data_IF_606432101235
#
_entry.id   IF_606432101235
#
_cell.length_a   1.000
_cell.length_b   1.000
_cell.length_c   1.000
_cell.angle_alpha   90.00
_cell.angle_beta   90.00
_cell.angle_gamma   90.00
#
_symmetry.space_group_name_H-M   'P 1'
#
loop_
_entity.id
_entity.type
_entity.pdbx_description
1 polymer ?
#
# COMPACT_ATOMS: atom_id res chain seq x y z
N UNK A 1 -4.83 15.62 -1.27
CA UNK A 1 -6.18 14.09 -1.51
C UNK A 1 -6.56 14.05 0.15
N UNK A 2 -8.06 13.85 -0.32
CA UNK A 2 -8.83 13.55 1.10
C UNK A 2 -9.21 11.81 1.24
N UNK A 3 -8.81 11.03 1.48
CA UNK A 3 -9.01 9.78 1.98
C UNK A 3 -9.99 9.03 2.88
N UNK A 4 -11.06 9.39 2.89
CA UNK A 4 -12.44 9.18 3.59
C UNK A 4 -12.83 7.85 3.21
N UNK A 5 -13.57 6.77 4.93
CA UNK A 5 -14.12 5.90 4.20
C UNK A 5 -15.02 5.66 2.89
N UNK A 6 -15.25 6.40 2.77
CA UNK A 6 -16.85 6.28 1.46
C UNK A 6 -15.76 6.32 0.48
N UNK A 7 -14.67 6.86 -0.18
CA UNK A 7 -13.73 6.79 -0.76
C UNK A 7 -13.10 5.27 -1.03
N UNK A 8 -12.54 4.82 0.31
CA UNK A 8 -12.07 3.37 0.17
C UNK A 8 -12.83 2.54 0.18
N UNK A 9 -14.54 2.67 0.28
CA UNK A 9 -15.52 1.66 0.24
C UNK A 9 -15.78 1.85 -1.24
N UNK A 10 -15.47 2.78 -2.42
CA UNK A 10 -16.24 2.59 -3.30
C UNK A 10 -15.19 1.51 -4.33
N UNK A 11 -14.02 1.42 -3.66
CA UNK A 11 -13.22 0.15 -4.45
C UNK A 11 -13.50 -1.29 -3.59
N UNK A 12 -14.01 -1.48 -2.86
CA UNK A 12 -14.58 -2.32 -2.32
C UNK A 12 -15.37 -3.54 -3.34
N UNK A 13 -14.52 -4.94 -3.26
CA UNK A 13 -14.48 -6.16 -4.19
C UNK A 13 -14.54 -5.99 -5.56
N UNK A 14 -13.70 -4.71 -6.20
CA UNK A 14 -12.80 -4.52 -7.16
C UNK A 14 -11.50 -5.12 -7.60
N UNK A 15 -11.28 -5.81 -8.40
CA UNK A 15 -10.14 -6.37 -9.27
C UNK A 15 -9.38 -5.09 -9.93
N UNK A 16 -7.97 -5.79 -9.51
CA UNK A 16 -7.34 -4.88 -10.36
C UNK A 16 -7.27 -4.15 -11.73
N UNK A 17 -8.02 -5.26 -12.27
CA UNK A 17 -7.97 -5.07 -14.13
C UNK A 17 -9.19 -3.81 -14.02
N UNK A 18 -10.16 -3.53 -12.89
CA UNK A 18 -11.08 -2.83 -12.86
C UNK A 18 -10.67 -1.00 -12.57
N UNK A 19 -9.12 -1.00 -11.88
CA UNK A 19 -8.62 -0.16 -11.29
C UNK A 19 -7.29 0.37 -12.41
N UNK A 20 -6.59 -0.24 -12.86
CA UNK A 20 -5.44 -0.36 -13.32
C UNK A 20 -5.94 -0.05 -15.06
N UNK A 21 -5.84 1.31 -15.81
CA UNK A 21 -6.02 1.46 -17.06
C UNK A 21 -4.91 1.14 -17.86
N UNK A 22 -3.40 0.65 -17.87
CA UNK A 22 -2.51 0.78 -17.78
C UNK A 22 -2.64 -0.68 -18.39
N UNK A 23 -3.32 -1.58 -17.95
CA UNK A 23 -3.19 -2.94 -17.96
C UNK A 23 -2.24 -3.73 -17.21
N UNK A 24 -1.39 -3.12 -16.08
CA UNK A 24 -0.85 -4.62 -15.40
C UNK A 24 -1.65 -5.37 -14.87
N UNK A 25 -2.26 -5.61 -15.24
CA UNK A 25 -3.34 -6.86 -14.46
C UNK A 25 -3.13 -8.38 -14.01
N UNK A 26 -1.84 -8.89 -14.31
CA UNK A 26 -1.71 -10.07 -14.20
C UNK A 26 -1.89 -10.94 -12.76
N UNK A 27 -3.14 -11.32 -12.22
CA UNK A 27 -3.31 -11.90 -11.11
C UNK A 27 -2.19 -12.89 -10.50
N UNK A 28 -1.03 -13.46 -10.73
CA UNK A 28 0.07 -13.88 -10.48
C UNK A 28 0.78 -12.75 -10.00
N UNK A 29 0.70 -11.49 -10.10
CA UNK A 29 1.60 -10.44 -9.44
C UNK A 29 0.63 -10.38 -8.18
N UNK A 30 1.80 -9.11 -7.40
CA UNK A 30 1.23 -8.84 -5.80
C UNK A 30 0.90 -7.14 -6.44
N UNK A 31 -0.24 -6.93 -6.10
CA UNK A 31 -1.15 -5.96 -6.76
C UNK A 31 -1.13 -4.75 -5.33
N UNK A 32 -1.00 -5.69 -4.04
CA UNK A 32 -0.86 -4.50 -2.80
C UNK A 32 -0.28 -3.36 -2.93
N UNK A 33 0.52 -2.91 -3.40
CA UNK A 33 1.48 -1.58 -3.29
C UNK A 33 0.58 -1.37 -4.84
N UNK A 34 -0.03 -1.72 -5.73
CA UNK A 34 -0.49 -1.51 -7.19
C UNK A 34 -2.29 -1.09 -7.00
N UNK A 35 -2.86 -1.54 -5.84
CA UNK A 35 -3.67 -0.51 -5.28
C UNK A 35 -3.51 0.54 -4.63
N UNK A 36 -2.75 0.72 -3.93
CA UNK A 36 -2.16 1.58 -2.82
C UNK A 36 -1.92 3.11 -3.94
N UNK A 37 -1.20 2.86 -4.52
CA UNK A 37 -0.72 3.62 -5.49
C UNK A 37 -1.07 4.17 -6.38
N UNK A 38 -2.24 3.49 -7.06
CA UNK A 38 -3.32 3.97 -8.03
C UNK A 38 -4.22 4.70 -6.93
N UNK A 39 -4.81 4.42 -5.37
CA UNK A 39 -5.69 5.52 -4.98
C UNK A 39 -5.27 6.64 -4.75
N UNK A 40 -3.68 6.32 -4.30
CA UNK A 40 -2.87 7.55 -3.43
C UNK A 40 -2.23 8.44 -4.98
N UNK A 41 -2.59 8.03 -5.97
CA UNK A 41 -1.79 8.81 -7.21
C UNK A 41 -0.79 8.80 -6.94
N UNK A 42 0.49 7.72 -6.64
CA UNK A 42 2.01 7.91 -6.48
C UNK A 42 2.40 7.23 -7.80
N UNK A 43 2.50 7.66 -8.56
CA UNK A 43 3.54 7.21 -9.55
C UNK A 43 4.71 7.57 -9.84
N UNK A 44 5.73 7.41 -8.43
CA UNK A 44 6.74 7.88 -8.65
C UNK A 44 7.39 5.69 -8.86
N UNK A 45 8.83 5.85 -9.27
CA UNK A 45 9.75 4.90 -8.92
C UNK A 45 8.72 3.91 -9.90
N UNK A 46 9.04 2.66 -9.13
CA UNK A 46 8.24 1.45 -10.64
C UNK A 46 7.02 1.30 -10.54
N UNK A 47 6.47 2.15 -11.58
CA UNK A 47 4.96 2.06 -11.99
C UNK A 47 4.49 1.40 -12.95
N UNK A 48 2.96 0.75 -13.26
CA UNK A 48 2.29 0.37 -13.89
C UNK A 48 2.55 1.14 -15.38
N UNK A 49 2.79 2.03 -15.24
CA UNK A 49 2.65 3.17 -16.44
C UNK A 49 4.15 2.90 -16.87
N UNK A 50 4.96 3.48 -16.48
CA UNK A 50 6.55 3.05 -17.23
C UNK A 50 6.93 1.48 -17.10
N UNK A 51 6.06 0.71 -16.18
CA UNK A 51 6.73 -1.16 -16.89
C UNK A 51 5.73 -1.30 -18.23
N UNK A 52 4.27 -1.04 -18.57
CA UNK A 52 3.56 -1.25 -19.19
C UNK A 52 3.30 -0.32 -20.76
N UNK A 53 4.64 0.69 -20.71
CA UNK A 53 3.89 2.14 -21.76
C UNK A 53 2.84 2.77 -21.79
N UNK A 54 2.16 2.63 -20.70
CA UNK A 54 0.81 3.12 -20.78
C UNK A 54 0.32 4.67 -20.75
N UNK A 55 -0.63 4.85 -21.31
CA UNK A 55 -1.00 6.51 -21.59
C UNK A 55 -1.69 6.88 -20.62
N UNK A 56 -2.44 6.21 -19.36
CA UNK A 56 -2.93 6.59 -18.22
C UNK A 56 -2.31 6.80 -17.13
N UNK A 57 -3.17 7.53 -16.01
CA UNK A 57 -1.98 7.86 -14.38
C UNK A 57 -1.56 6.08 -14.29
N UNK A 58 -0.27 6.46 -13.42
CA UNK A 58 0.15 5.47 -13.06
C UNK A 58 0.28 4.86 -11.63
N UNK A 59 0.15 3.87 -10.94
CA UNK A 59 0.32 3.75 -9.73
C UNK A 59 1.68 2.65 -9.37
N UNK A 60 2.39 2.80 -8.35
CA UNK A 60 3.74 2.44 -7.82
C UNK A 60 3.64 1.10 -7.39
N UNK A 61 4.19 0.04 -8.14
CA UNK A 61 4.35 -1.26 -7.66
C UNK A 61 5.23 -1.91 -6.54
N UNK A 62 5.54 -1.30 -6.10
CA UNK A 62 6.74 -1.33 -4.74
C UNK A 62 6.49 -0.72 -3.39
N UNK A 63 6.11 -1.83 -2.45
CA UNK A 63 5.69 -1.33 -1.30
C UNK A 63 7.10 -0.48 -0.45
N UNK A 64 7.94 -1.43 -0.70
CA UNK A 64 9.51 -0.73 -0.28
C UNK A 64 9.67 1.08 -1.07
N UNK A 65 9.16 1.34 -1.91
CA UNK A 65 8.99 2.41 -2.82
C UNK A 65 8.26 3.26 -1.92
N UNK A 66 6.76 2.99 -1.88
CA UNK A 66 5.97 3.86 -0.92
C UNK A 66 6.31 3.69 0.07
N UNK A 67 6.83 3.08 1.09
CA UNK A 67 7.50 3.38 2.71
C UNK A 67 8.66 4.26 2.58
N UNK A 68 9.03 4.39 1.68
CA UNK A 68 10.27 5.32 1.15
C UNK A 68 9.88 7.05 0.81
N UNK A 69 8.96 6.79 0.80
CA UNK A 69 8.41 8.18 0.10
C UNK A 69 7.51 8.88 1.38
N UNK A 70 7.56 7.70 2.94
CA UNK A 70 6.89 8.87 4.13
C UNK A 70 7.68 9.15 4.52
N UNK A 71 7.27 10.73 4.79
CA UNK A 71 8.33 11.49 5.79
C UNK A 71 8.11 10.81 7.41
N UNK A 72 7.09 10.32 7.70
CA UNK A 72 7.02 9.84 9.42
C UNK A 72 6.53 8.27 8.88
N UNK A 73 7.11 7.83 10.01
CA UNK A 73 7.15 6.30 10.20
C UNK A 73 7.07 5.74 11.49
N UNK A 74 6.29 4.40 11.62
CA UNK A 74 6.24 3.83 13.17
C UNK A 74 5.37 3.06 13.69
N UNK A 75 5.63 2.34 14.93
CA UNK A 75 4.90 1.22 15.39
C UNK A 75 3.16 1.88 14.96
N UNK A 76 2.40 0.82 14.30
CA UNK A 76 1.48 0.89 14.75
C UNK A 76 0.33 1.73 15.49
N UNK A 77 0.92 0.87 16.67
CA UNK A 77 0.25 1.67 18.44
C UNK A 77 0.78 3.38 18.30
N UNK A 78 0.99 3.86 17.53
CA UNK A 78 1.63 4.83 17.68
C UNK A 78 0.86 5.97 16.66
N UNK A 79 0.40 5.32 15.76
CA UNK A 79 -0.18 6.00 14.53
C UNK A 79 -1.39 7.11 15.15
N UNK A 80 -1.79 8.20 14.32
CA UNK A 80 -2.94 9.23 14.94
C UNK A 80 -4.19 8.20 14.53
N UNK A 81 -5.09 8.43 15.44
CA UNK A 81 -6.21 8.52 15.45
C UNK A 81 -7.56 8.72 14.33
N UNK A 82 -7.41 10.19 14.53
CA UNK A 82 -8.19 11.18 13.74
C UNK A 82 -7.59 11.84 12.11
N UNK A 83 -6.97 10.60 11.62
CA UNK A 83 -6.85 10.40 9.95
C UNK A 83 -5.98 8.72 9.65
N UNK A 84 -6.23 9.01 8.62
CA UNK A 84 -6.08 8.04 7.90
C UNK A 84 -4.52 7.63 7.54
N UNK A 85 -3.29 6.62 7.52
CA UNK A 85 -2.19 6.41 7.58
C UNK A 85 -2.09 5.05 6.72
N UNK A 86 -1.13 4.80 6.17
CA UNK A 86 -0.67 3.47 5.31
C UNK A 86 -0.47 2.60 6.59
N UNK A 87 -0.59 1.00 6.18
CA UNK A 87 -0.31 0.42 7.26
C UNK A 87 0.42 -0.88 6.18
N UNK A 88 1.31 -1.32 7.00
CA UNK A 88 2.49 -2.37 6.70
C UNK A 88 2.74 -3.34 7.61
N UNK A 89 2.47 -4.62 7.19
CA UNK A 89 3.16 -5.87 7.73
C UNK A 89 3.89 -6.58 7.14
N UNK A 90 4.86 -7.01 7.78
CA UNK A 90 6.48 -6.97 7.48
C UNK A 90 7.23 -7.87 8.53
N UNK A 91 8.04 -8.87 8.22
CA UNK A 91 8.93 -8.96 9.37
C UNK A 91 9.75 -8.06 10.30
N UNK A 92 9.71 -8.13 11.57
CA UNK A 92 10.36 -6.68 12.34
C UNK A 92 11.90 -6.78 11.84
N UNK A 93 12.86 -7.83 11.57
CA UNK A 93 14.13 -8.19 10.96
C UNK A 93 14.06 -6.99 9.38
N UNK A 94 13.31 -6.84 8.75
CA UNK A 94 13.20 -6.69 7.37
C UNK A 94 13.05 -4.41 7.76
N UNK A 95 12.97 -4.41 8.63
CA UNK A 95 12.27 -2.82 8.97
C UNK A 95 13.11 -1.89 9.84
N UNK A 96 13.25 -0.81 9.61
CA UNK A 96 14.26 0.07 10.44
C UNK A 96 13.42 1.21 10.58
N UNK A 97 12.85 1.85 11.42
CA UNK A 97 12.29 2.77 11.96
C UNK A 97 13.19 4.11 12.01
N UNK A 98 14.04 4.00 12.35
CA UNK A 98 15.24 5.15 12.69
C UNK A 98 15.55 5.47 11.54
N UNK A 99 15.99 4.84 10.90
CA UNK A 99 16.50 4.95 9.62
C UNK A 99 15.70 5.62 8.16
N UNK A 100 14.17 4.63 8.86
CA UNK A 100 13.21 4.39 8.08
C UNK A 100 13.43 4.22 6.56
N UNK A 101 13.88 2.99 6.61
CA UNK A 101 14.10 1.62 5.87
C UNK A 101 13.52 0.79 5.73
N UNK A 102 13.26 0.24 4.59
CA UNK A 102 12.63 -1.45 4.35
C UNK A 102 13.12 -2.25 3.16
N UNK A 103 13.89 -3.33 4.01
CA UNK A 103 14.38 -4.36 3.28
C UNK A 103 13.59 -4.61 1.87
N UNK A 104 14.29 -5.05 0.68
CA UNK A 104 13.85 -5.74 -0.50
C UNK A 104 13.84 -7.03 -0.61
N UNK A 105 12.58 -7.45 0.01
CA UNK A 105 11.93 -8.43 0.87
C UNK A 105 10.46 -8.91 0.25
N UNK A 106 10.04 -10.20 -0.09
CA UNK A 106 9.07 -10.50 -0.87
C UNK A 106 7.84 -10.94 0.02
N UNK A 107 7.96 -10.86 1.18
CA UNK A 107 7.10 -11.20 2.24
C UNK A 107 6.76 -9.74 2.99
N UNK A 108 5.51 -8.96 2.46
CA UNK A 108 5.29 -7.82 3.18
C UNK A 108 3.86 -6.84 2.36
N UNK A 109 3.23 -6.92 3.28
CA UNK A 109 1.84 -6.22 2.35
C UNK A 109 1.69 -4.69 3.31
N UNK A 110 0.76 -4.21 2.22
CA UNK A 110 0.41 -2.86 2.13
C UNK A 110 -1.04 -2.79 2.17
N UNK A 111 -2.00 -1.46 2.92
CA UNK A 111 -3.18 -1.12 3.35
C UNK A 111 -2.98 0.20 3.35
N UNK A 112 -4.18 0.64 3.81
CA UNK A 112 -4.77 2.26 3.96
C UNK A 112 -5.51 1.76 5.76
N UNK A 113 -4.78 2.12 6.57
CA UNK A 113 -5.33 1.87 8.02
C UNK A 113 -6.83 3.44 8.35
N UNK A 114 -8.07 3.05 8.67
CA UNK A 114 -8.75 3.97 9.10
C UNK A 114 -9.69 3.44 9.94
N UNK A 115 -10.53 4.58 11.14
CA UNK A 115 -11.58 3.81 11.92
C UNK A 115 -11.13 2.36 12.21
N UNK A 116 -9.79 1.84 12.49
CA UNK A 116 -9.49 -0.01 12.87
C UNK A 116 -9.65 -0.81 12.05
N UNK A 117 -9.92 -0.34 10.74
CA UNK A 117 -10.01 -1.38 9.42
C UNK A 117 -8.47 -1.08 8.43
N UNK A 118 -8.45 -1.68 7.98
CA UNK A 118 -7.37 -2.17 6.65
C UNK A 118 -8.17 -2.03 5.62
N UNK A 119 -7.64 -1.12 4.60
CA UNK A 119 -8.19 -1.39 3.36
C UNK A 119 -6.79 -1.90 2.73
N UNK A 120 -7.21 -3.26 1.40
CA UNK A 120 -5.81 -3.68 0.98
C UNK A 120 -5.86 -4.56 -0.34
N UNK A 121 -5.40 -4.89 -1.02
CA UNK A 121 -5.82 -5.84 -2.37
C UNK A 121 -5.33 -6.63 -1.78
N UNK A 122 -6.34 -7.88 -1.55
CA UNK A 122 -6.15 -9.63 -0.93
C UNK A 122 -4.91 -10.00 -2.45
N UNK A 123 -4.10 -10.81 -1.96
CA UNK A 123 -3.37 -11.51 -3.10
C UNK A 123 -3.50 -12.98 -2.87
N UNK A 124 -4.59 -13.33 -2.34
CA UNK A 124 -5.28 -14.66 -2.08
C UNK A 124 -6.25 -15.39 -3.90
N UNK A 125 -4.95 -16.27 -3.91
CA UNK A 125 -5.83 -16.83 -5.26
C UNK A 125 -7.18 -16.99 -5.62
N UNK A 126 -7.89 -17.33 -4.55
CA UNK A 126 -9.51 -17.27 -4.24
C UNK A 126 -10.09 -15.82 -4.63
N UNK A 127 -9.27 -15.13 -3.86
CA UNK A 127 -9.85 -13.46 -3.34
C UNK A 127 -8.73 -12.18 -4.10
N UNK A 128 -8.61 -12.07 -5.25
CA UNK A 128 -7.80 -11.16 -5.98
C UNK A 128 -8.71 -9.91 -6.08
N UNK A 129 -9.08 -9.05 -5.02
CA UNK A 129 -10.09 -8.25 -5.42
C UNK A 129 -9.62 -6.99 -3.76
N UNK A 130 -9.53 -5.86 -3.77
CA UNK A 130 -10.04 -5.17 -2.82
C UNK A 130 -10.67 -5.19 -1.49
N UNK A 131 -10.29 -5.93 -0.28
CA UNK A 131 -10.79 -6.14 0.73
C UNK A 131 -10.86 -5.32 2.14
N UNK A 132 -11.47 -5.13 2.93
CA UNK A 132 -11.16 -4.70 4.52
C UNK A 132 -11.46 -5.40 5.36
N UNK A 133 -10.49 -5.41 6.13
CA UNK A 133 -11.08 -6.42 7.18
C UNK A 133 -10.29 -5.64 8.17
N UNK A 134 -10.48 -6.01 10.23
CA UNK A 134 -9.73 -5.67 11.05
C UNK A 134 -8.57 -5.90 11.26
N UNK A 135 -7.82 -4.75 12.39
CA UNK A 135 -6.12 -5.17 12.45
C UNK A 135 -5.82 -6.31 12.74
N UNK A 136 -6.53 -7.37 13.78
CA UNK A 136 -6.70 -8.86 14.18
C UNK A 136 -6.62 -9.59 13.26
N UNK A 137 -7.29 -9.01 12.42
CA UNK A 137 -7.63 -10.29 10.80
C UNK A 137 -6.16 -10.15 9.82
N UNK A 138 -6.35 -9.06 9.88
CA UNK A 138 -4.92 -8.58 8.54
C UNK A 138 -3.85 -9.12 9.46
N UNK A 139 -3.22 -9.05 10.82
CA UNK A 139 -1.94 -9.70 11.12
C UNK A 139 -2.23 -11.28 11.76
N UNK A 140 -3.42 -11.58 11.58
CA UNK A 140 -3.44 -13.22 11.81
C UNK A 140 -2.98 -13.91 10.43
N UNK A 141 -4.23 -12.92 9.37
CA UNK A 141 -3.75 -13.59 7.95
C UNK A 141 -2.04 -13.61 7.15
N UNK A 142 -1.92 -12.57 7.86
CA UNK A 142 -0.06 -12.37 7.16
C UNK A 142 0.76 -13.23 8.26
N UNK A 143 0.73 -13.73 9.45
CA UNK A 143 1.10 -14.32 10.55
C UNK A 143 1.47 -15.82 9.94
N UNK A 144 0.27 -16.13 9.70
CA UNK A 144 -0.09 -17.67 8.67
C UNK A 144 0.52 -17.67 7.98
N UNK A 145 0.51 -16.61 7.11
CA UNK A 145 0.42 -16.87 4.91
C UNK A 145 2.34 -16.81 5.00
N UNK A 146 2.98 -15.95 6.16
CA UNK A 146 4.21 -15.87 5.99
C UNK A 146 5.20 -16.65 7.04
N UNK A 147 4.11 -17.36 7.58
CA UNK A 147 4.59 -18.95 8.85
C UNK A 147 5.77 -18.10 9.88
N UNK A 148 5.41 -17.19 10.46
CA UNK A 148 5.76 -16.57 11.64
C UNK A 148 5.47 -15.18 12.37
N UNK A 149 6.19 -14.49 13.08
CA UNK A 149 4.92 -12.94 13.53
C UNK A 149 6.11 -12.03 12.84
N UNK A 150 4.84 -11.49 12.76
CA UNK A 150 5.33 -10.18 11.87
C UNK A 150 4.69 -8.77 12.64
N UNK A 151 5.39 -7.66 12.34
CA UNK A 151 5.37 -6.49 12.91
C UNK A 151 4.02 -5.54 12.17
N UNK A 152 3.20 -4.78 12.84
CA UNK A 152 2.60 -3.74 12.32
C UNK A 152 3.14 -2.23 12.38
N UNK A 153 3.17 -2.03 11.42
CA UNK A 153 3.93 -0.29 10.85
C UNK A 153 3.23 0.57 10.16
N UNK A 154 2.91 1.84 10.80
CA UNK A 154 2.56 2.88 10.05
C UNK A 154 3.19 3.63 9.57
N UNK A 155 2.48 4.58 8.04
CA UNK A 155 3.59 5.88 7.71
C UNK A 155 2.24 6.56 7.32
N UNK A 156 2.56 8.01 7.74
CA UNK A 156 1.88 9.02 7.31
C UNK A 156 2.29 8.79 5.64
N UNK A 157 0.98 8.88 4.92
CA UNK A 157 0.34 9.09 3.97
C UNK A 157 1.03 10.04 2.95
N UNK A 158 2.03 10.11 1.97
CA UNK A 158 2.57 11.05 1.48
C UNK A 158 1.62 12.04 0.80
N UNK A 159 2.11 13.62 0.93
CA UNK A 159 1.96 14.72 0.24
C UNK A 159 2.01 14.09 -0.93
N UNK A 160 0.86 14.67 -1.99
CA UNK A 160 0.92 15.02 -3.27
C UNK A 160 2.37 15.51 -3.23
N UNK A 161 3.47 14.92 -4.28
CA UNK A 161 4.72 15.98 -5.00
C UNK A 161 3.78 17.11 -5.81
N UNK A 162 3.80 17.75 -4.99
CA UNK A 162 3.87 19.22 -5.99
C UNK A 162 4.72 19.19 -7.33
N UNK A 163 4.81 19.04 -8.34
CA UNK A 163 5.81 18.97 -9.40
C UNK A 163 6.93 20.11 -8.95
N UNK A 164 7.37 19.97 -8.05
CA UNK A 164 8.47 21.01 -7.98
C UNK A 164 8.84 21.52 -9.32
N UNK A 165 8.56 22.89 -9.61
CA UNK A 165 8.74 23.62 -10.38
C UNK A 165 10.48 23.38 -10.77
N UNK A 166 10.68 22.45 -11.78
CA UNK A 166 11.91 22.78 -12.84
C UNK A 166 12.22 24.04 -13.19
N UNK A 167 12.61 25.12 -11.83
CA UNK A 167 12.99 26.11 -12.61
C UNK A 167 14.81 25.28 -12.57
N UNK A 168 15.38 25.94 -13.92
CA UNK A 168 16.53 26.06 -14.53
C UNK A 168 16.35 24.23 -15.21
#
# INVERSE_FOLDING_TARGET
MNVSADFLDSFLGMNISEICQNGFTDNEEQHCAHFIGHILQLDSGCSCKTLNNGQHSGGNLRVREIFHLCSVVGELSDAPSNRPVLVFVIDPKQIDLENKFMAKHRKKHIGVFLNGEVYHYSNNKKNKKVIKESIAEFLEYFENLYAGKQGLYYAMIPEPHSPLLRND
#
